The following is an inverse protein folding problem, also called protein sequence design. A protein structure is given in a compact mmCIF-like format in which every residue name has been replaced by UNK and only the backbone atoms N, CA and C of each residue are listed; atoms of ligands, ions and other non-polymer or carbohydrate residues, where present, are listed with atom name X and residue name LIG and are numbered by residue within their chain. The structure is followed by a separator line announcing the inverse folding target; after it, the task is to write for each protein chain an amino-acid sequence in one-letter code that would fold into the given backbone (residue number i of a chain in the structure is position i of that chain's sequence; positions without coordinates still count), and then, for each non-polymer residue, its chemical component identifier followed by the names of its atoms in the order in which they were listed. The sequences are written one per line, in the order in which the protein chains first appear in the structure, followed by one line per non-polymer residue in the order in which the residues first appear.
data_IF_548883990559
#
_entry.id   IF_548883990559
#
_cell.length_a   1.000
_cell.length_b   1.000
_cell.length_c   1.000
_cell.angle_alpha   90.00
_cell.angle_beta   90.00
_cell.angle_gamma   90.00
#
_symmetry.space_group_name_H-M   'P 1'
#
loop_
_entity.id
_entity.type
_entity.pdbx_description
1 polymer ?
#
# COMPACT_ATOMS: atom_id res chain seq x y z
N UNK A 1 25.49 25.50 30.21
CA UNK A 1 27.19 24.58 30.45
C UNK A 1 26.87 24.35 29.32
N UNK A 2 27.16 24.86 28.11
CA UNK A 2 29.18 24.95 27.45
C UNK A 2 28.92 23.61 27.08
N UNK A 3 29.51 23.56 25.55
CA UNK A 3 29.64 23.68 24.02
C UNK A 3 29.89 22.55 23.47
N UNK A 4 29.31 22.92 21.96
CA UNK A 4 30.79 23.14 20.69
C UNK A 4 31.57 21.60 20.18
N UNK A 5 31.20 20.98 19.76
CA UNK A 5 32.03 20.89 18.73
C UNK A 5 32.02 20.59 17.36
N UNK A 6 31.78 21.31 16.48
CA UNK A 6 32.69 22.49 15.36
C UNK A 6 33.53 20.93 14.85
N UNK A 7 33.15 21.22 13.80
CA UNK A 7 33.83 21.28 12.45
C UNK A 7 35.29 20.93 11.78
N UNK A 8 35.70 19.93 10.90
CA UNK A 8 36.63 19.65 10.17
C UNK A 8 36.69 18.91 9.18
N UNK A 9 36.62 18.79 8.02
CA UNK A 9 37.41 18.98 7.13
C UNK A 9 37.15 18.48 5.74
N UNK A 10 36.42 18.83 4.79
CA UNK A 10 37.37 19.59 3.75
C UNK A 10 37.66 18.68 2.60
N UNK A 11 37.83 18.45 1.64
CA UNK A 11 38.35 18.36 0.02
C UNK A 11 39.34 17.84 -0.15
N UNK A 12 38.57 16.84 -0.83
CA UNK A 12 39.89 16.58 -2.07
C UNK A 12 39.37 16.17 -3.79
N UNK A 13 39.73 17.37 -4.48
CA UNK A 13 39.34 17.01 -5.84
C UNK A 13 40.66 16.40 -5.99
N UNK A 14 40.34 15.31 -7.35
CA UNK A 14 41.23 15.03 -8.08
C UNK A 14 40.30 14.46 -9.62
N UNK A 15 40.60 15.96 -10.70
CA UNK A 15 40.79 15.81 -11.96
C UNK A 15 41.88 14.24 -12.50
N UNK A 16 41.38 13.51 -13.48
CA UNK A 16 41.79 13.08 -14.66
C UNK A 16 40.66 13.00 -15.89
N UNK A 17 41.25 14.26 -16.69
CA UNK A 17 40.70 13.60 -18.05
C UNK A 17 42.03 13.56 -18.76
N UNK A 18 41.73 12.07 -19.80
CA UNK A 18 42.43 11.78 -20.82
C UNK A 18 41.60 11.79 -21.87
N UNK A 19 41.50 12.75 -22.83
CA UNK A 19 40.98 12.21 -24.61
C UNK A 19 41.97 11.71 -25.20
N UNK A 20 41.24 11.37 -26.17
CA UNK A 20 41.90 10.70 -27.04
C UNK A 20 41.19 10.02 -28.32
N UNK A 21 40.69 10.03 -29.01
CA UNK A 21 40.79 10.66 -30.32
C UNK A 21 40.39 9.20 -31.49
N UNK A 22 39.80 8.87 -32.16
CA UNK A 22 39.56 8.47 -33.59
C UNK A 22 39.66 7.61 -34.00
N UNK A 23 39.26 6.50 -34.93
CA UNK A 23 38.85 7.04 -36.24
C UNK A 23 37.30 5.72 -36.89
N UNK A 24 36.68 6.43 -37.64
CA UNK A 24 35.85 5.89 -38.68
C UNK A 24 35.43 3.71 -39.00
N UNK A 25 34.46 3.49 -38.82
CA UNK A 25 34.31 3.04 -39.70
C UNK A 25 32.86 2.88 -40.11
N UNK A 26 31.97 2.91 -40.60
CA UNK A 26 30.70 2.38 -41.09
C UNK A 26 30.12 1.17 -40.85
N UNK A 27 29.47 1.03 -40.48
CA UNK A 27 28.35 0.06 -40.77
C UNK A 27 26.81 -0.05 -40.07
N UNK A 28 26.04 0.26 -41.10
CA UNK A 28 25.07 0.81 -40.52
C UNK A 28 24.00 -0.66 -40.20
N UNK A 29 24.22 -1.01 -38.68
CA UNK A 29 23.08 -1.76 -38.17
C UNK A 29 21.87 -1.29 -37.33
N UNK A 30 20.79 -1.07 -37.58
CA UNK A 30 19.67 -0.69 -37.57
C UNK A 30 19.09 -1.35 -36.04
N UNK A 31 19.96 -1.29 -34.88
CA UNK A 31 19.59 -2.04 -34.05
C UNK A 31 18.14 -1.29 -33.06
N UNK A 32 16.99 -1.83 -33.06
CA UNK A 32 15.58 -1.60 -32.87
C UNK A 32 15.67 -1.30 -31.40
N UNK A 33 16.28 -0.30 -30.51
CA UNK A 33 16.13 0.20 -29.20
C UNK A 33 15.37 -0.09 -28.33
N UNK A 34 14.24 -1.25 -28.45
CA UNK A 34 13.16 -1.37 -27.59
C UNK A 34 14.04 -0.98 -25.97
N UNK A 35 13.75 0.54 -25.75
CA UNK A 35 13.98 0.59 -24.34
C UNK A 35 12.66 -0.32 -23.50
N UNK A 36 13.10 -1.03 -23.02
CA UNK A 36 12.26 -1.30 -21.72
C UNK A 36 12.40 -0.54 -20.82
N UNK A 37 11.25 0.17 -20.67
CA UNK A 37 11.28 0.95 -19.58
C UNK A 37 10.69 -0.05 -18.25
N UNK A 38 12.21 -0.13 -17.64
CA UNK A 38 11.61 -0.99 -16.35
C UNK A 38 11.41 -0.63 -15.44
N UNK A 39 10.15 0.20 -15.13
CA UNK A 39 9.70 1.08 -14.10
C UNK A 39 10.19 0.68 -12.71
N UNK A 40 10.29 1.17 -11.72
CA UNK A 40 11.06 0.85 -10.44
C UNK A 40 9.86 0.14 -9.86
N UNK A 41 10.38 -0.72 -9.47
CA UNK A 41 9.54 -1.53 -8.04
C UNK A 41 8.52 -0.55 -7.29
N UNK A 42 7.51 -0.64 -7.62
CA UNK A 42 6.48 0.01 -6.46
C UNK A 42 5.99 -0.50 -5.65
N UNK A 43 6.71 -0.36 -4.43
CA UNK A 43 5.41 -1.01 -3.08
C UNK A 43 4.07 -0.64 -3.15
N UNK A 44 3.01 -1.41 -2.35
CA UNK A 44 1.79 -1.23 -2.71
C UNK A 44 1.00 -1.65 -0.92
N UNK A 45 0.96 -0.95 -0.04
CA UNK A 45 1.05 -1.35 1.34
C UNK A 45 -0.78 -1.39 1.69
N UNK A 46 -1.44 -2.40 1.78
CA UNK A 46 -2.36 -2.70 1.96
C UNK A 46 -3.00 -3.08 3.38
N UNK A 47 -3.64 -2.95 4.10
CA UNK A 47 -4.03 -2.80 5.15
C UNK A 47 -5.54 -3.34 5.59
N UNK A 48 -6.21 -4.40 5.60
CA UNK A 48 -6.96 -5.60 5.41
C UNK A 48 -7.66 -6.32 6.69
N UNK A 49 -8.79 -6.03 6.90
CA UNK A 49 -9.63 -6.93 7.80
C UNK A 49 -8.51 -7.78 7.86
N UNK A 50 -8.62 -9.07 9.03
CA UNK A 50 -8.36 -10.02 8.81
C UNK A 50 -8.94 -11.37 8.27
N UNK A 51 -10.21 -11.31 8.56
CA UNK A 51 -11.11 -12.04 7.91
C UNK A 51 -11.04 -12.26 6.18
N UNK A 52 -10.44 -10.73 5.40
CA UNK A 52 -9.93 -11.04 3.93
C UNK A 52 -8.81 -11.64 3.91
N UNK A 53 -8.04 -12.26 4.77
CA UNK A 53 -6.89 -12.44 4.58
C UNK A 53 -6.61 -13.69 3.22
N UNK A 54 -7.55 -14.68 3.38
CA UNK A 54 -7.83 -15.78 2.70
C UNK A 54 -7.74 -15.37 1.18
N UNK A 55 -8.85 -14.94 0.74
CA UNK A 55 -9.55 -14.21 -0.29
C UNK A 55 -8.60 -13.07 -1.32
N UNK A 56 -7.80 -12.34 -0.12
CA UNK A 56 -6.91 -11.06 -0.59
C UNK A 56 -5.65 -11.87 -1.26
N UNK A 57 -4.81 -12.60 -0.65
CA UNK A 57 -3.81 -13.40 -1.04
C UNK A 57 -3.70 -14.11 -2.05
N UNK A 58 -5.22 -14.57 -2.40
CA UNK A 58 -5.50 -14.73 -3.87
C UNK A 58 -5.76 -13.78 -5.02
N UNK A 59 -6.09 -12.54 -4.40
CA UNK A 59 -6.09 -11.97 -5.40
C UNK A 59 -4.90 -11.33 -5.80
N UNK A 60 -4.02 -10.55 -4.67
CA UNK A 60 -2.51 -10.57 -4.58
C UNK A 60 -2.18 -11.47 -5.84
N UNK A 61 -1.38 -12.91 -5.70
CA UNK A 61 -1.13 -13.49 -6.53
C UNK A 61 -1.66 -13.31 -7.76
N UNK A 62 -3.15 -13.44 -8.09
CA UNK A 62 -3.11 -13.45 -9.55
C UNK A 62 -3.01 -11.50 -10.28
N UNK A 63 -2.88 -10.91 -9.24
CA UNK A 63 -2.18 -9.27 -9.55
C UNK A 63 -0.90 -9.09 -10.14
N UNK A 64 -0.03 -10.10 -9.34
CA UNK A 64 1.51 -9.95 -10.38
C UNK A 64 1.35 -10.47 -11.62
N UNK A 65 0.32 -10.81 -12.17
CA UNK A 65 0.38 -11.38 -13.85
C UNK A 65 -0.06 -10.24 -14.22
N UNK A 66 -1.07 -9.02 -13.47
CA UNK A 66 -0.96 -7.68 -14.65
C UNK A 66 -0.22 -6.76 -14.16
N UNK A 67 0.10 -6.35 -12.78
CA UNK A 67 0.79 -5.00 -12.44
C UNK A 67 2.30 -6.13 -11.88
N UNK A 68 3.35 -6.85 -12.77
CA UNK A 68 4.18 -7.59 -12.28
C UNK A 68 5.45 -6.38 -11.50
N UNK A 69 5.47 -5.19 -11.61
CA UNK A 69 6.09 -4.15 -11.15
C UNK A 69 5.76 -3.93 -9.44
N UNK A 70 4.35 -4.30 -9.60
CA UNK A 70 4.04 -3.81 -8.02
C UNK A 70 4.04 -4.86 -7.06
N UNK A 71 4.87 -4.75 -5.90
CA UNK A 71 4.97 -5.53 -4.69
C UNK A 71 3.96 -5.14 -3.55
N UNK A 72 3.17 -5.92 -3.91
CA UNK A 72 1.66 -5.42 -2.87
C UNK A 72 2.11 -6.32 -1.27
N UNK A 73 2.37 -5.67 -0.27
CA UNK A 73 2.92 -5.87 0.68
C UNK A 73 0.98 -5.79 2.02
N UNK A 74 0.82 -6.40 2.64
CA UNK A 74 -0.90 -6.46 2.74
C UNK A 74 -0.14 -7.09 4.22
N UNK A 75 -0.88 -6.63 5.42
CA UNK A 75 -0.63 -6.53 6.57
C UNK A 75 -2.53 -6.55 6.83
N UNK A 76 -2.25 -7.70 8.00
CA UNK A 76 -4.15 -8.21 8.49
C UNK A 76 -3.90 -8.37 10.08
N UNK A 77 -5.13 -7.49 10.34
CA UNK A 77 -5.33 -7.47 11.86
C UNK A 77 -7.15 -6.98 11.65
N UNK A 78 -7.46 -7.05 13.58
CA UNK A 78 -8.77 -6.15 13.16
C UNK A 78 -8.93 -4.87 12.64
N UNK A 79 -9.98 -4.58 11.88
CA UNK A 79 -10.50 -2.67 11.73
C UNK A 79 -9.40 -2.28 12.50
N UNK A 80 -10.07 -2.27 13.84
CA UNK A 80 -9.75 -1.35 14.52
C UNK A 80 -8.33 -1.07 14.91
N UNK A 81 -7.86 -2.13 15.02
CA UNK A 81 -5.81 -2.18 14.90
C UNK A 81 -5.60 -1.43 14.14
N UNK A 82 -5.71 -2.09 12.59
CA UNK A 82 -5.32 -1.05 11.46
C UNK A 82 -5.99 0.40 11.84
N UNK A 83 -6.87 0.69 11.89
CA UNK A 83 -7.07 2.11 11.95
C UNK A 83 -6.27 2.82 12.87
N UNK A 84 -6.12 2.25 14.32
CA UNK A 84 -5.25 2.88 15.31
C UNK A 84 -3.64 3.10 14.96
N UNK A 85 -2.92 1.86 13.90
CA UNK A 85 -1.69 2.03 13.22
C UNK A 85 -2.08 3.73 11.91
N UNK A 86 -3.05 3.77 11.25
CA UNK A 86 -2.81 4.50 10.28
C UNK A 86 -3.12 5.91 11.20
N UNK A 87 -3.95 5.84 12.16
CA UNK A 87 -3.62 7.18 13.15
C UNK A 87 -2.40 7.68 13.53
N UNK A 88 -1.62 6.69 13.77
CA UNK A 88 -0.26 6.63 14.65
C UNK A 88 1.25 7.08 13.06
N UNK A 89 0.37 6.83 12.13
CA UNK A 89 1.43 7.34 10.82
C UNK A 89 2.09 6.65 10.43
N UNK A 90 1.22 5.13 10.29
CA UNK A 90 1.96 3.48 9.39
C UNK A 90 1.30 4.03 8.21
N UNK A 91 2.27 3.52 7.23
CA UNK A 91 2.14 3.93 5.79
C UNK A 91 1.10 2.32 5.04
N UNK A 92 0.45 3.79 4.58
CA UNK A 92 -1.43 2.72 4.05
C UNK A 92 -1.59 3.16 2.92
N UNK A 93 -1.81 2.31 1.61
CA UNK A 93 -2.15 2.90 0.45
C UNK A 93 -3.48 2.69 0.25
N UNK A 94 -4.05 1.46 0.94
CA UNK A 94 -5.03 1.09 0.66
C UNK A 94 -5.49 0.45 1.76
N UNK A 95 -6.89 0.76 2.41
CA UNK A 95 -7.45 0.04 3.64
C UNK A 95 -8.60 -0.29 3.55
N UNK A 96 -8.74 -1.93 3.74
CA UNK A 96 -10.09 -2.80 3.57
C UNK A 96 -10.37 -3.15 4.70
N UNK A 97 -11.49 -2.39 5.28
CA UNK A 97 -12.05 -2.37 6.95
C UNK A 97 -13.35 -3.53 6.61
N UNK A 98 -13.77 -4.33 7.34
CA UNK A 98 -14.93 -5.34 7.93
C UNK A 98 -16.17 -4.55 8.40
N UNK A 99 -16.29 -3.08 8.80
CA UNK A 99 -17.22 -2.61 8.67
C UNK A 99 -17.06 -0.95 8.37
N UNK A 100 -18.09 -0.53 7.88
CA UNK A 100 -17.78 1.05 7.82
C UNK A 100 -17.93 2.15 8.93
N UNK A 101 -17.45 1.66 9.55
CA UNK A 101 -17.56 2.75 11.31
C UNK A 101 -15.57 3.08 11.27
N UNK A 102 -14.42 1.71 11.02
CA UNK A 102 -13.16 2.38 11.39
C UNK A 102 -13.20 3.16 9.52
N UNK A 103 -13.67 3.05 9.01
CA UNK A 103 -13.45 4.05 7.87
C UNK A 103 -13.71 5.34 7.93
N UNK A 104 -15.25 5.81 8.38
CA UNK A 104 -15.78 6.80 8.89
C UNK A 104 -14.85 7.69 9.94
N UNK A 105 -14.48 6.89 11.02
CA UNK A 105 -13.62 7.46 11.88
C UNK A 105 -12.48 8.13 11.08
N UNK A 106 -11.55 7.29 10.00
CA UNK A 106 -10.56 8.19 9.56
C UNK A 106 -11.00 9.48 8.76
N UNK A 107 -12.48 9.37 8.07
CA UNK A 107 -12.66 10.12 7.00
C UNK A 107 -12.58 11.41 7.23
N UNK A 108 -12.81 12.66 6.43
CA UNK A 108 -13.24 13.83 7.32
C UNK A 108 -14.97 14.00 6.66
N UNK A 109 -15.71 13.19 5.90
CA UNK A 109 -16.83 13.17 5.71
C UNK A 109 -17.46 11.75 6.27
N UNK A 110 -17.25 11.34 7.41
CA UNK A 110 -17.16 10.17 8.50
C UNK A 110 -18.79 10.96 9.33
N UNK A 111 -18.80 12.14 9.27
CA UNK A 111 -19.82 12.33 10.29
C UNK A 111 -19.51 11.87 11.57
N UNK A 112 -20.54 12.04 12.50
CA UNK A 112 -20.66 11.72 14.13
C UNK A 112 -19.70 10.61 14.45
N UNK A 113 -19.17 10.03 13.54
CA UNK A 113 -18.48 8.64 13.65
C UNK A 113 -16.82 9.83 13.61
N UNK A 114 -16.54 10.12 13.42
CA UNK A 114 -14.95 11.25 12.75
C UNK A 114 -15.09 12.18 14.21
N UNK A 115 -14.57 11.51 15.54
CA UNK A 115 -14.85 12.83 16.30
C UNK A 115 -13.64 13.24 17.11
N UNK A 116 -12.67 12.90 16.22
CA UNK A 116 -11.40 13.47 16.03
C UNK A 116 -10.73 14.22 14.92
N UNK A 117 -11.77 14.49 14.05
CA UNK A 117 -11.53 15.51 12.88
C UNK A 117 -10.73 15.31 11.87
N UNK A 118 -10.51 13.67 11.70
CA UNK A 118 -9.39 13.33 10.87
C UNK A 118 -9.63 13.41 9.32
N UNK A 119 -8.74 13.45 8.67
CA UNK A 119 -9.09 13.50 6.93
C UNK A 119 -7.36 12.93 6.67
N UNK A 120 -8.02 11.15 6.87
CA UNK A 120 -6.56 10.11 6.55
C UNK A 120 -7.45 9.28 6.05
N UNK A 121 -8.55 9.28 5.10
CA UNK A 121 -8.74 8.91 3.87
C UNK A 121 -9.42 9.89 2.63
N UNK A 122 -8.94 9.41 1.85
CA UNK A 122 -9.80 9.73 0.79
C UNK A 122 -11.26 10.42 0.43
N UNK A 123 -12.31 10.17 0.71
CA UNK A 123 -13.49 10.08 0.94
C UNK A 123 -13.80 9.70 -0.68
N UNK A 124 -13.33 10.75 -1.92
CA UNK A 124 -13.31 10.08 -3.33
C UNK A 124 -13.16 8.68 -3.78
N UNK A 125 -12.66 7.97 -3.10
CA UNK A 125 -11.85 6.72 -3.51
C UNK A 125 -12.32 5.56 -2.69
N UNK A 126 -13.53 6.21 -1.32
CA UNK A 126 -14.40 5.41 -0.76
C UNK A 126 -15.46 4.36 -1.69
N UNK A 127 -15.44 2.81 -1.73
CA UNK A 127 -16.35 2.38 -1.85
C UNK A 127 -16.62 0.85 -1.09
N UNK A 128 -18.16 0.67 -1.21
CA UNK A 128 -18.15 -0.44 -0.60
C UNK A 128 -18.55 -1.88 -1.53
N UNK A 129 -16.76 -2.38 -1.02
CA UNK A 129 -16.38 -3.55 -1.45
C UNK A 129 -16.94 -5.10 -1.99
N UNK A 130 -17.73 -5.49 -0.80
CA UNK A 130 -18.13 -6.26 -0.16
C UNK A 130 -19.49 -6.43 0.63
N UNK A 131 -20.96 -6.81 0.50
CA UNK A 131 -21.60 -7.18 1.36
C UNK A 131 -21.78 -8.20 2.35
N UNK A 132 -21.50 -8.58 3.29
CA UNK A 132 -21.86 -9.72 4.35
C UNK A 132 -23.41 -9.67 4.87
N UNK A 133 -24.13 -11.06 4.60
CA UNK A 133 -25.11 -11.14 5.38
C UNK A 133 -25.27 -12.26 7.04
N UNK A 134 -25.30 -11.74 7.55
CA UNK A 134 -25.63 -12.73 9.00
C UNK A 134 -26.56 -13.73 8.99
N UNK A 135 -26.25 -14.95 9.05
CA UNK A 135 -27.75 -16.02 8.70
C UNK A 135 -27.73 -16.73 10.02
N UNK A 136 -28.77 -17.17 10.48
CA UNK A 136 -28.71 -17.93 11.91
C UNK A 136 -28.88 -19.70 11.23
N UNK A 137 -27.63 -20.41 11.89
CA UNK A 137 -27.76 -21.39 11.48
C UNK A 137 -28.29 -22.58 12.45
N UNK A 138 -28.92 -23.54 12.61
CA UNK A 138 -29.49 -23.98 13.65
C UNK A 138 -29.23 -25.46 13.17
N UNK A 139 -29.22 -26.58 14.08
CA UNK A 139 -28.94 -27.83 13.58
C UNK A 139 -30.63 -28.64 12.93
N UNK A 140 -30.11 -29.27 11.90
CA UNK A 140 -31.36 -30.81 11.55
C UNK A 140 -32.52 -30.37 12.31
N UNK A 141 -33.84 -30.25 11.99
CA UNK A 141 -34.66 -30.26 12.75
C UNK A 141 -35.12 -29.16 13.66
N UNK A 142 -34.00 -28.37 14.06
CA UNK A 142 -34.58 -27.20 14.78
C UNK A 142 -34.74 -27.59 15.92
N UNK A 143 -34.25 -28.55 17.02
CA UNK A 143 -34.65 -29.08 17.81
C UNK A 143 -35.15 -28.50 19.51
N UNK A 144 -34.39 -27.33 19.20
CA UNK A 144 -34.35 -26.62 20.45
C UNK A 144 -35.63 -24.94 19.92
N UNK A 145 -35.99 -24.98 18.81
CA UNK A 145 -37.44 -23.99 18.37
C UNK A 145 -36.69 -22.61 18.01
N UNK A 146 -35.54 -22.60 17.83
CA UNK A 146 -35.06 -20.83 17.76
C UNK A 146 -35.49 -20.81 16.71
N UNK A 147 -36.02 -19.37 16.83
CA UNK A 147 -36.39 -18.21 15.72
C UNK A 147 -35.98 -16.79 15.94
N UNK A 148 -35.40 -16.42 14.41
CA UNK A 148 -34.69 -15.04 14.20
C UNK A 148 -35.85 -13.97 14.96
#
# INVERSE_FOLDING_TARGET
MKKLFSLVLALSMALALTACSSSADTDSTTTDDTTETTAEPVELHVFAAASMQESLDQVIEAYKAVAPEVAVVATYDSSGTLKTQIQEGADCDVFISAAPKQMNQLDAEGGEENTEGLDLVNSATRLDLLENKVTLAVPEGNPKGIES
#
